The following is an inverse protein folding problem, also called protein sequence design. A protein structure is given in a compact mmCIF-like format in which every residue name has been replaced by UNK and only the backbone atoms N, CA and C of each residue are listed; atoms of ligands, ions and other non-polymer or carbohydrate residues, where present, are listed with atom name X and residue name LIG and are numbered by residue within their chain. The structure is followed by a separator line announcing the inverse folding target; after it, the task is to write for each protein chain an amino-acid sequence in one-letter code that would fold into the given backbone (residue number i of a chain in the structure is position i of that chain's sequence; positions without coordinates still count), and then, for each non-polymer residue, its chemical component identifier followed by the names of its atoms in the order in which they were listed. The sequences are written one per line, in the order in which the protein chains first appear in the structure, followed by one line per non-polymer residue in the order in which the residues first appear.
data_IF_720351895038
#
_entry.id   IF_720351895038
#
_cell.length_a   1.000
_cell.length_b   1.000
_cell.length_c   1.000
_cell.angle_alpha   90.00
_cell.angle_beta   90.00
_cell.angle_gamma   90.00
#
_symmetry.space_group_name_H-M   'P 1'
#
loop_
_entity.id
_entity.type
_entity.pdbx_description
1 polymer ?
#
# COMPACT_ATOMS: atom_id res chain seq x y z
N UNK A 1 19.85 41.06 30.29
CA UNK A 1 18.21 41.05 29.30
C UNK A 1 18.78 39.74 28.36
N UNK A 2 18.40 38.47 28.22
CA UNK A 2 18.57 37.56 26.98
C UNK A 2 16.85 37.55 26.63
N UNK A 3 17.15 38.47 25.19
CA UNK A 3 15.66 38.17 24.99
C UNK A 3 15.52 36.75 24.61
N UNK A 4 13.82 35.92 24.79
CA UNK A 4 13.31 35.08 24.75
C UNK A 4 13.00 34.59 22.91
N UNK A 5 13.37 33.16 23.05
CA UNK A 5 13.40 32.93 21.62
C UNK A 5 12.25 32.79 21.67
N UNK A 6 11.46 33.13 20.34
CA UNK A 6 10.12 32.09 20.81
C UNK A 6 9.30 31.43 20.36
N UNK A 7 9.00 30.60 21.79
CA UNK A 7 8.72 29.66 21.38
C UNK A 7 7.95 28.80 20.34
N UNK A 8 8.15 28.37 19.56
CA UNK A 8 7.65 27.45 18.51
C UNK A 8 6.24 27.27 18.88
N UNK A 9 5.33 27.63 18.41
CA UNK A 9 3.56 27.08 18.75
C UNK A 9 3.65 25.74 18.79
N UNK A 10 3.50 24.67 19.78
CA UNK A 10 3.01 23.45 20.10
C UNK A 10 2.23 23.56 19.40
N UNK A 11 1.71 23.32 18.07
CA UNK A 11 0.70 22.66 17.91
C UNK A 11 1.13 21.44 17.38
N UNK A 12 0.18 20.54 18.19
CA UNK A 12 0.48 19.10 17.59
C UNK A 12 0.45 18.57 16.35
N UNK A 13 1.08 18.45 14.92
CA UNK A 13 1.50 18.43 13.89
C UNK A 13 0.26 17.33 13.56
N UNK A 14 -0.64 17.24 13.50
CA UNK A 14 -1.75 16.25 13.84
C UNK A 14 -2.28 16.43 12.19
N UNK A 15 -2.26 15.07 11.23
CA UNK A 15 -2.04 15.66 10.03
C UNK A 15 -3.16 15.36 9.28
N UNK A 16 -4.47 15.26 10.45
CA UNK A 16 -5.71 15.31 10.23
C UNK A 16 -6.30 16.79 9.81
N UNK A 17 -5.76 17.76 10.92
CA UNK A 17 -6.42 18.91 11.05
C UNK A 17 -5.38 19.63 10.04
N UNK A 18 -4.17 19.16 9.17
CA UNK A 18 -4.17 20.23 8.63
C UNK A 18 -4.39 19.62 7.24
N UNK A 19 -4.54 18.37 6.91
CA UNK A 19 -5.16 17.65 5.73
C UNK A 19 -6.19 18.37 5.53
N UNK A 20 -7.27 18.92 6.80
CA UNK A 20 -8.41 19.47 6.13
C UNK A 20 -8.20 20.87 6.32
N UNK A 21 -7.26 21.67 6.85
CA UNK A 21 -7.41 22.79 6.00
C UNK A 21 -6.59 23.53 5.42
N UNK A 22 -5.53 22.38 4.88
CA UNK A 22 -4.55 22.94 3.39
C UNK A 22 -5.45 21.94 2.24
N UNK A 23 -6.80 21.22 2.32
CA UNK A 23 -7.93 20.78 1.61
C UNK A 23 -6.79 19.74 0.20
N UNK A 24 -6.15 18.52 1.12
CA UNK A 24 -5.13 17.07 0.83
C UNK A 24 -6.00 16.17 0.80
N UNK A 25 -6.60 15.72 1.70
CA UNK A 25 -7.69 14.66 1.55
C UNK A 25 -9.46 14.80 2.47
N UNK A 26 -9.76 13.55 2.40
CA UNK A 26 -11.08 13.73 3.14
C UNK A 26 -11.21 12.17 3.55
N UNK A 27 -12.21 11.96 4.56
CA UNK A 27 -13.18 10.70 4.72
C UNK A 27 -14.09 11.03 4.70
N UNK A 28 -14.92 10.04 3.94
CA UNK A 28 -16.51 10.09 3.77
C UNK A 28 -17.12 8.94 4.62
N UNK A 29 -17.93 8.80 5.74
CA UNK A 29 -18.48 7.89 6.29
C UNK A 29 -19.56 7.10 5.31
N UNK A 30 -19.71 7.62 4.30
CA UNK A 30 -20.55 7.37 2.98
C UNK A 30 -19.82 6.23 2.28
N UNK A 31 -18.22 6.31 2.19
CA UNK A 31 -17.61 5.65 0.98
C UNK A 31 -17.12 4.33 2.27
N UNK A 32 -16.83 4.77 3.06
CA UNK A 32 -16.24 4.07 4.73
C UNK A 32 -15.09 4.43 5.44
N UNK A 33 -14.89 3.82 6.51
CA UNK A 33 -14.07 4.21 7.38
C UNK A 33 -12.54 3.83 6.81
N UNK A 34 -11.11 4.35 6.80
CA UNK A 34 -10.22 3.95 6.41
C UNK A 34 -10.26 4.29 5.09
N UNK A 35 -10.97 4.63 4.10
CA UNK A 35 -11.03 4.53 2.97
C UNK A 35 -10.51 6.39 2.44
N UNK A 36 -9.46 6.54 2.16
CA UNK A 36 -8.85 8.34 2.08
C UNK A 36 -9.33 8.34 0.88
N UNK A 37 -10.29 9.92 0.09
CA UNK A 37 -10.06 10.35 -0.65
C UNK A 37 -9.39 11.31 -0.46
N UNK A 38 -7.79 11.04 -1.88
CA UNK A 38 -7.31 12.04 -2.10
C UNK A 38 -7.59 13.55 -3.18
N UNK A 39 -7.63 14.66 -2.57
CA UNK A 39 -7.48 15.51 -3.25
C UNK A 39 -6.56 15.91 -4.12
N UNK A 40 -7.02 17.10 -4.93
CA UNK A 40 -5.81 17.31 -6.06
C UNK A 40 -4.35 17.75 -5.88
N UNK A 41 -4.44 18.71 -4.48
CA UNK A 41 -2.99 18.80 -3.42
C UNK A 41 -2.62 17.65 -3.26
N UNK A 42 -3.34 16.75 -2.30
CA UNK A 42 -2.98 15.34 -1.66
C UNK A 42 -2.45 14.85 -2.96
N UNK A 43 -3.19 14.24 -3.89
CA UNK A 43 -2.99 13.90 -4.86
C UNK A 43 -1.81 13.90 -6.02
N UNK A 44 -1.41 15.39 -5.70
CA UNK A 44 0.02 15.76 -6.43
C UNK A 44 1.15 15.50 -5.41
N UNK A 45 0.40 15.38 -4.27
CA UNK A 45 2.14 15.33 -3.54
C UNK A 45 2.58 13.76 -3.14
N UNK A 46 1.22 12.69 -3.74
CA UNK A 46 1.56 11.73 -3.70
C UNK A 46 2.19 11.06 -5.10
N UNK A 47 1.99 12.08 -5.81
CA UNK A 47 2.78 12.01 -7.35
C UNK A 47 4.42 12.18 -7.06
N UNK A 48 4.67 13.09 -6.41
CA UNK A 48 5.73 13.64 -5.91
C UNK A 48 6.23 12.39 -5.59
N UNK A 49 5.93 11.70 -4.19
CA UNK A 49 6.42 11.13 -3.51
C UNK A 49 6.97 9.36 -4.52
N UNK A 50 5.76 9.10 -5.27
CA UNK A 50 6.04 8.06 -6.04
C UNK A 50 7.19 8.25 -7.26
N UNK A 51 7.25 9.46 -7.36
CA UNK A 51 8.19 9.67 -9.15
C UNK A 51 9.83 9.66 -7.81
N UNK A 52 9.94 10.35 -6.97
CA UNK A 52 11.23 9.48 -5.56
C UNK A 52 11.18 8.07 -6.11
N UNK A 53 10.20 7.49 -5.35
CA UNK A 53 10.12 6.08 -5.16
C UNK A 53 10.50 5.43 -6.43
N UNK A 54 9.81 5.43 -7.40
CA UNK A 54 10.55 4.94 -8.53
C UNK A 54 11.71 5.03 -9.15
N UNK A 55 11.97 6.40 -9.34
CA UNK A 55 13.44 6.66 -9.93
C UNK A 55 14.74 6.10 -8.77
N UNK A 56 14.30 5.57 -7.27
CA UNK A 56 15.36 5.25 -6.52
C UNK A 56 15.27 3.81 -6.60
N UNK A 57 14.49 3.17 -7.02
CA UNK A 57 13.96 1.64 -7.21
C UNK A 57 14.53 1.25 -8.28
N UNK A 58 14.77 2.33 -9.77
CA UNK A 58 15.54 1.98 -10.85
C UNK A 58 16.45 1.88 -10.89
N UNK A 59 17.23 3.27 -10.42
CA UNK A 59 18.62 3.75 -9.37
C UNK A 59 19.21 2.06 -8.89
N UNK A 60 18.53 1.34 -8.08
CA UNK A 60 18.75 0.15 -7.63
C UNK A 60 18.84 -1.17 -8.22
N UNK A 61 18.66 -1.07 -9.17
CA UNK A 61 18.22 -2.33 -10.12
C UNK A 61 16.86 -2.84 -10.17
N UNK A 62 15.71 -2.29 -9.33
CA UNK A 62 14.60 -3.16 -9.27
C UNK A 62 13.70 -2.81 -10.66
N UNK A 63 13.19 -3.67 -10.41
CA UNK A 63 12.19 -4.09 -11.98
C UNK A 63 11.17 -3.81 -11.60
N UNK A 64 10.52 -2.87 -12.46
CA UNK A 64 8.76 -2.60 -11.73
C UNK A 64 7.95 -3.58 -12.33
N UNK A 65 6.83 -3.91 -11.27
CA UNK A 65 5.84 -4.89 -11.39
C UNK A 65 5.07 -4.21 -11.27
N UNK A 66 3.40 -5.03 -11.84
CA UNK A 66 2.50 -4.30 -11.46
C UNK A 66 1.46 -5.47 -11.41
N UNK A 67 0.74 -5.94 -10.38
CA UNK A 67 -0.23 -6.59 -9.74
C UNK A 67 -1.41 -6.81 -9.66
N UNK A 68 -2.31 -7.87 -9.93
CA UNK A 68 -3.79 -7.33 -9.11
C UNK A 68 -4.22 -7.25 -8.33
N UNK A 69 -4.85 -6.56 -7.72
CA UNK A 69 -5.87 -6.69 -6.24
C UNK A 69 -6.67 -8.10 -5.81
N UNK A 70 -6.65 -8.74 -6.30
CA UNK A 70 -8.09 -10.00 -6.26
C UNK A 70 -7.26 -11.00 -6.84
N UNK A 71 -7.13 -12.06 -5.73
CA UNK A 71 -6.95 -13.38 -6.46
C UNK A 71 -7.54 -14.74 -5.69
N UNK A 72 -7.59 -15.73 -6.40
CA UNK A 72 -8.55 -16.89 -5.82
C UNK A 72 -7.95 -17.46 -4.06
N UNK A 73 -8.58 -17.82 -3.27
CA UNK A 73 -8.57 -18.19 -2.04
C UNK A 73 -7.16 -19.47 -2.27
N UNK A 74 -7.04 -20.28 -3.07
CA UNK A 74 -6.06 -20.73 -3.43
C UNK A 74 -4.52 -20.33 -2.97
N UNK A 75 -4.29 -19.08 -3.41
CA UNK A 75 -2.88 -18.19 -3.80
C UNK A 75 -2.84 -18.07 -2.02
N UNK A 76 -3.66 -17.83 -1.81
CA UNK A 76 -3.44 -17.61 -0.21
C UNK A 76 -3.58 -18.51 0.63
N UNK A 77 -3.92 -19.59 0.02
CA UNK A 77 -3.74 -20.50 1.22
C UNK A 77 -2.30 -21.28 0.94
N UNK A 78 -2.20 -21.25 -0.45
CA UNK A 78 -0.88 -21.92 -0.45
C UNK A 78 0.63 -21.09 -0.28
N UNK A 79 -0.04 -19.71 0.22
CA UNK A 79 1.40 -18.70 0.87
C UNK A 79 0.81 -18.70 2.64
N UNK A 80 0.33 -19.47 2.99
CA UNK A 80 -0.28 -19.16 4.50
C UNK A 80 -0.64 -18.34 5.09
N UNK A 81 -1.38 -17.13 4.32
CA UNK A 81 -1.90 -16.07 4.77
C UNK A 81 -3.53 -16.13 5.18
N UNK A 82 -4.15 -16.95 4.41
CA UNK A 82 -5.57 -17.41 5.09
C UNK A 82 -5.08 -18.08 6.66
N UNK A 83 -4.56 -18.73 6.97
CA UNK A 83 -4.37 -19.01 8.46
C UNK A 83 -4.04 -18.25 9.31
N UNK A 84 -2.82 -17.45 8.81
CA UNK A 84 -2.61 -16.64 10.12
C UNK A 84 -3.18 -14.86 9.78
N UNK A 85 -3.48 -14.58 8.98
CA UNK A 85 -4.13 -13.41 8.85
C UNK A 85 -5.63 -13.66 7.71
N UNK A 86 -6.22 -14.34 8.11
CA UNK A 86 -7.56 -14.14 7.66
C UNK A 86 -8.84 -13.28 8.37
N UNK A 87 -8.49 -13.07 9.76
CA UNK A 87 -9.01 -12.18 10.33
C UNK A 87 -9.45 -10.32 9.81
N UNK A 88 -7.80 -10.45 9.08
CA UNK A 88 -7.46 -9.31 8.57
C UNK A 88 -7.59 -9.08 6.75
N UNK A 89 -8.15 -9.63 6.16
CA UNK A 89 -8.62 -10.32 5.10
C UNK A 89 -9.86 -9.88 4.42
N UNK A 90 -10.29 -9.03 3.58
CA UNK A 90 -11.54 -9.24 2.60
C UNK A 90 -12.14 -10.32 1.72
N UNK A 91 -12.17 -11.51 2.15
CA UNK A 91 -12.48 -12.69 1.69
C UNK A 91 -14.29 -12.42 1.67
N UNK A 92 -14.36 -13.03 0.04
CA UNK A 92 -15.90 -12.94 -0.96
C UNK A 92 -16.03 -14.06 -1.72
N UNK A 93 -17.05 -14.25 -2.15
CA UNK A 93 -16.73 -15.87 -3.17
C UNK A 93 -17.59 -15.44 -4.76
N UNK A 94 -17.12 -15.72 -5.67
CA UNK A 94 -17.41 -15.58 -6.57
C UNK A 94 -17.50 -16.99 -7.47
N UNK A 95 -18.80 -17.50 -8.20
CA UNK A 95 -19.13 -18.15 -9.07
C UNK A 95 -18.54 -19.89 -8.36
N UNK A 96 -19.33 -19.91 -6.48
CA UNK A 96 -18.83 -20.75 -5.81
C UNK A 96 -17.23 -20.98 -5.31
N UNK A 97 -16.64 -20.10 -5.78
CA UNK A 97 -15.12 -20.30 -4.73
C UNK A 97 -14.92 -18.55 -4.31
N UNK A 98 -13.27 -18.85 -3.12
CA UNK A 98 -13.40 -18.56 -2.56
C UNK A 98 -12.07 -17.13 -2.89
N UNK A 99 -12.40 -15.73 -3.09
CA UNK A 99 -11.48 -14.77 -3.73
C UNK A 99 -11.18 -13.90 -2.77
N UNK A 100 -9.82 -13.39 -2.54
CA UNK A 100 -9.59 -12.41 -1.62
C UNK A 100 -9.15 -10.98 -2.17
N UNK A 101 -9.25 -9.98 -2.04
CA UNK A 101 -8.73 -8.74 -1.81
C UNK A 101 -7.43 -8.85 -0.79
N UNK A 102 -6.42 -8.13 -2.18
CA UNK A 102 -4.64 -8.54 -1.67
C UNK A 102 -4.86 -7.86 -0.02
N UNK A 103 -4.02 -8.53 0.81
CA UNK A 103 -3.56 -7.96 2.26
C UNK A 103 -1.99 -7.39 1.71
N UNK A 104 -1.53 -8.35 1.10
CA UNK A 104 0.17 -7.82 0.29
C UNK A 104 0.40 -7.85 -0.78
N UNK A 105 1.43 -7.79 -1.93
CA UNK A 105 2.07 -8.26 -2.63
C UNK A 105 2.29 -9.37 -2.83
N UNK A 106 3.23 -9.54 -1.92
CA UNK A 106 4.17 -10.24 -2.15
C UNK A 106 4.01 -12.58 -3.06
N UNK A 107 2.41 -12.88 -2.93
CA UNK A 107 2.06 -13.77 -3.36
C UNK A 107 2.29 -13.79 -5.10
N UNK A 108 1.81 -12.27 -5.39
CA UNK A 108 1.79 -12.33 -6.55
C UNK A 108 3.23 -11.96 -7.53
N UNK A 109 4.06 -11.68 -6.86
CA UNK A 109 5.75 -11.40 -7.02
C UNK A 109 6.31 -12.40 -7.16
N UNK A 110 5.72 -13.75 -6.37
CA UNK A 110 6.00 -14.88 -6.39
C UNK A 110 5.92 -15.90 -7.64
N UNK A 111 4.64 -15.42 -7.93
CA UNK A 111 3.78 -15.64 -8.97
C UNK A 111 4.24 -15.28 -10.45
N UNK A 112 5.07 -13.95 -10.49
CA UNK A 112 6.00 -13.62 -11.43
C UNK A 112 7.52 -13.86 -11.61
N UNK A 113 8.12 -14.59 -10.58
CA UNK A 113 9.27 -15.22 -10.36
C UNK A 113 8.78 -16.01 -10.78
N UNK A 114 8.27 -17.45 -10.60
CA UNK A 114 7.81 -18.68 -11.11
C UNK A 114 7.77 -18.72 -12.77
N UNK A 115 7.15 -18.06 -13.06
CA UNK A 115 6.70 -17.45 -14.67
C UNK A 115 8.19 -17.94 -15.80
N UNK A 116 9.31 -18.09 -15.33
CA UNK A 116 9.86 -18.90 -15.71
C UNK A 116 11.26 -19.61 -15.17
N UNK A 117 11.90 -20.46 -15.67
CA UNK A 117 12.72 -20.67 -14.78
C UNK A 117 13.95 -19.94 -15.12
N UNK A 118 14.76 -19.74 -13.63
CA UNK A 118 16.16 -18.82 -13.81
C UNK A 118 17.51 -19.63 -13.17
N UNK A 119 18.33 -19.08 -13.97
CA UNK A 119 19.68 -19.27 -13.65
C UNK A 119 20.11 -18.23 -12.52
N UNK A 120 21.26 -19.33 -11.30
CA UNK A 120 21.56 -18.19 -10.17
C UNK A 120 22.35 -17.21 -10.94
N UNK A 121 22.73 -17.13 -12.04
CA UNK A 121 23.74 -15.98 -12.43
C UNK A 121 22.99 -14.94 -12.62
N UNK A 122 21.38 -15.04 -12.50
CA UNK A 122 20.34 -13.83 -13.13
C UNK A 122 20.23 -13.40 -11.56
N UNK A 123 20.67 -13.83 -10.30
CA UNK A 123 20.21 -13.81 -9.05
C UNK A 123 21.33 -12.48 -8.62
N UNK A 124 21.06 -11.09 -8.23
CA UNK A 124 20.07 -11.30 -7.33
C UNK A 124 18.59 -10.52 -7.87
N UNK A 125 17.61 -10.94 -8.26
CA UNK A 125 16.31 -10.37 -8.65
C UNK A 125 15.31 -9.42 -7.91
N UNK A 126 15.02 -8.19 -7.90
CA UNK A 126 14.52 -7.55 -7.33
C UNK A 126 13.39 -7.06 -8.48
N UNK A 127 11.80 -7.09 -7.09
CA UNK A 127 10.67 -6.92 -8.33
C UNK A 127 10.47 -5.53 -6.99
N UNK A 128 9.57 -4.30 -8.00
CA UNK A 128 9.23 -3.36 -7.10
C UNK A 128 8.25 -2.99 -7.67
N UNK A 129 6.59 -2.48 -6.53
CA UNK A 129 5.51 -2.72 -6.86
C UNK A 129 5.14 -1.46 -6.05
N UNK A 130 4.50 -0.01 -6.57
CA UNK A 130 3.58 0.82 -5.77
C UNK A 130 2.60 -0.12 -5.69
N UNK A 131 2.26 -0.47 -4.80
CA UNK A 131 0.96 -1.88 -4.72
C UNK A 131 0.23 -1.82 -3.62
N UNK A 132 -1.40 -0.79 -4.01
CA UNK A 132 -2.94 -1.09 -3.47
C UNK A 132 -2.61 -2.14 -2.34
N UNK A 133 -2.91 -2.25 -1.60
CA UNK A 133 -3.81 -3.48 -0.33
C UNK A 133 -4.46 -3.36 0.13
N UNK A 134 -5.37 -3.95 1.07
CA UNK A 134 -6.78 -3.57 1.95
C UNK A 134 -6.31 -4.76 2.94
N UNK A 135 -6.85 -3.86 4.16
CA UNK A 135 -6.75 -4.84 5.17
C UNK A 135 -7.89 -4.46 5.56
N UNK A 136 -8.88 -5.64 6.30
CA UNK A 136 -9.80 -5.41 7.51
C UNK A 136 -9.20 -5.13 8.42
N UNK A 137 -8.94 -3.56 8.87
CA UNK A 137 -8.55 -2.98 10.43
C UNK A 137 -9.78 -3.15 11.23
N UNK A 138 -9.48 -3.00 12.43
CA UNK A 138 -10.62 -2.99 13.40
C UNK A 138 -11.24 -1.08 13.66
N UNK A 139 -12.50 -1.16 13.38
CA UNK A 139 -13.32 0.44 13.11
C UNK A 139 -12.83 1.22 14.20
N UNK A 140 -11.82 1.32 15.14
CA UNK A 140 -11.19 1.52 16.78
C UNK A 140 -11.38 3.32 16.32
#
# INVERSE_FOLDING_TARGET
MLEGKPKASRFPADHRKIGKQLDLFSINPEIGAGLVLWHPKGALIRRIIRNVWEREHLRNGYRLVCTPHIARGELWKTSGHLEYYAENMYIFEKDGEPYVIKPMNCPFHIQIYKAKPRSYKELPIRYAEWGTVYRYERSG
#
